data_IF_672289716520
#
_entry.id   IF_672289716520
#
_cell.length_a   1.000
_cell.length_b   1.000
_cell.length_c   1.000
_cell.angle_alpha   90.00
_cell.angle_beta   90.00
_cell.angle_gamma   90.00
#
_symmetry.space_group_name_H-M   'P 1'
#
loop_
_entity.id
_entity.type
_entity.pdbx_description
1 polymer ?
#
# COMPACT_ATOMS: atom_id res chain seq x y z
N UNK A 1 37.52 18.72 -9.83
CA UNK A 1 37.21 17.69 -8.33
C UNK A 1 37.13 16.93 -8.24
N UNK A 2 38.29 16.30 -7.41
CA UNK A 2 39.05 15.08 -7.07
C UNK A 2 38.75 14.00 -7.31
N UNK A 3 38.84 12.82 -7.97
CA UNK A 3 38.43 11.22 -8.00
C UNK A 3 39.40 10.59 -7.10
N UNK A 4 38.77 10.73 -5.91
CA UNK A 4 39.81 10.22 -4.57
C UNK A 4 39.24 8.69 -4.66
N UNK A 5 40.50 8.13 -4.89
CA UNK A 5 40.98 6.73 -5.14
C UNK A 5 40.13 6.32 -3.55
N UNK A 6 39.15 5.14 -3.43
CA UNK A 6 39.51 4.66 -2.07
C UNK A 6 40.14 4.19 -1.05
N UNK A 7 40.44 4.87 -0.28
CA UNK A 7 41.39 4.52 1.25
C UNK A 7 41.42 2.79 1.26
N UNK A 8 42.39 2.50 1.76
CA UNK A 8 42.98 1.05 1.92
C UNK A 8 41.79 1.00 2.63
N UNK A 9 41.15 1.02 3.78
CA UNK A 9 40.15 0.77 4.87
C UNK A 9 39.03 0.41 4.37
N UNK A 10 38.77 1.28 2.95
CA UNK A 10 37.13 0.98 2.69
C UNK A 10 36.87 -0.22 1.47
N UNK A 11 38.30 -0.83 0.61
CA UNK A 11 37.91 -1.92 -0.14
C UNK A 11 38.10 -3.15 0.62
N UNK A 12 37.97 -3.66 1.72
CA UNK A 12 38.00 -4.40 2.68
C UNK A 12 36.25 -4.89 3.13
N UNK A 13 35.98 -3.58 3.57
CA UNK A 13 34.34 -2.98 3.90
C UNK A 13 33.26 -3.55 3.07
N UNK A 14 33.46 -2.75 2.00
CA UNK A 14 33.05 -2.67 0.50
C UNK A 14 32.83 -4.43 -0.19
N UNK A 15 33.83 -5.15 0.24
CA UNK A 15 34.19 -6.54 -0.75
C UNK A 15 32.87 -7.32 0.59
N UNK A 16 33.21 -6.72 1.94
CA UNK A 16 32.64 -7.71 3.20
C UNK A 16 31.09 -7.49 2.85
N UNK A 17 30.39 -6.57 2.27
CA UNK A 17 29.08 -5.72 2.16
C UNK A 17 28.61 -6.43 0.95
N UNK A 18 29.71 -6.49 -0.16
CA UNK A 18 29.54 -7.06 -0.92
C UNK A 18 28.75 -8.72 -0.90
N UNK A 19 29.55 -9.23 -0.68
CA UNK A 19 29.76 -11.02 -0.17
C UNK A 19 28.38 -11.18 0.82
N UNK A 20 28.08 -10.49 2.09
CA UNK A 20 26.83 -10.27 2.56
C UNK A 20 25.83 -10.18 1.64
N UNK A 21 25.77 -9.11 0.49
CA UNK A 21 24.63 -8.86 -0.09
C UNK A 21 24.23 -10.10 -1.16
N UNK A 22 25.24 -10.84 -1.84
CA UNK A 22 25.38 -11.56 -2.91
C UNK A 22 24.74 -12.71 -2.16
N UNK A 23 25.31 -13.34 -0.90
CA UNK A 23 24.59 -14.28 -0.12
C UNK A 23 23.36 -14.45 0.48
N UNK A 24 22.84 -13.09 0.81
CA UNK A 24 21.53 -12.34 1.16
C UNK A 24 20.33 -13.09 0.40
N UNK A 25 20.68 -12.40 -1.12
CA UNK A 25 19.95 -12.58 -2.39
C UNK A 25 19.64 -14.54 -2.75
N UNK A 26 21.37 -14.97 -2.58
CA UNK A 26 21.53 -16.37 -3.17
C UNK A 26 20.63 -17.31 -1.92
N UNK A 27 20.35 -17.07 -0.90
CA UNK A 27 19.97 -17.80 0.29
C UNK A 27 18.07 -17.33 -0.57
N UNK A 28 17.91 -16.65 -1.03
CA UNK A 28 16.42 -16.32 -0.99
C UNK A 28 16.17 -16.95 -2.66
N UNK A 29 16.87 -17.34 -3.22
CA UNK A 29 16.69 -18.18 -4.89
C UNK A 29 15.77 -19.39 -4.65
N UNK A 30 14.64 -19.53 -5.31
CA UNK A 30 13.68 -20.43 -5.21
C UNK A 30 14.41 -21.80 -5.72
N UNK A 31 14.40 -23.36 -5.67
CA UNK A 31 15.42 -23.86 -6.06
C UNK A 31 14.96 -24.18 -7.67
N UNK A 32 14.05 -23.80 -8.21
CA UNK A 32 13.98 -23.59 -9.44
C UNK A 32 14.61 -22.45 -10.14
N UNK A 33 15.61 -21.62 -9.52
CA UNK A 33 16.70 -20.10 -10.04
C UNK A 33 15.57 -19.29 -9.91
N UNK A 34 14.42 -18.68 -9.34
CA UNK A 34 13.53 -17.49 -9.36
C UNK A 34 13.74 -16.62 -8.15
N UNK A 35 13.44 -15.24 -8.24
CA UNK A 35 13.38 -14.42 -6.86
C UNK A 35 11.53 -14.31 -6.89
N UNK A 36 11.70 -14.31 -5.81
CA UNK A 36 9.76 -13.94 -5.62
C UNK A 36 10.19 -12.47 -4.09
N UNK A 37 9.39 -11.13 -4.79
CA UNK A 37 9.57 -10.36 -3.47
C UNK A 37 7.96 -9.69 -3.69
N UNK A 38 7.19 -9.28 -2.34
CA UNK A 38 5.87 -8.55 -3.04
C UNK A 38 5.80 -6.97 -3.43
N UNK A 39 5.39 -7.02 -4.46
CA UNK A 39 5.27 -5.89 -5.46
C UNK A 39 3.88 -5.30 -4.93
N UNK A 40 4.62 -4.31 -3.66
CA UNK A 40 3.45 -3.42 -3.39
C UNK A 40 2.63 -2.03 -4.20
N UNK A 41 1.58 -1.66 -3.90
CA UNK A 41 1.45 -0.80 -4.66
C UNK A 41 0.46 0.06 -3.63
N UNK A 42 -0.37 0.09 -4.06
CA UNK A 42 -1.16 1.16 -3.13
C UNK A 42 -2.70 0.12 -2.23
N UNK A 43 -3.85 0.57 -1.53
CA UNK A 43 -4.67 0.03 -0.49
C UNK A 43 -6.06 -0.27 -1.76
N UNK A 44 -6.01 0.18 -3.44
CA UNK A 44 -6.71 0.08 -4.11
C UNK A 44 -7.35 -1.36 -4.67
N UNK A 45 -5.87 -2.10 -4.89
CA UNK A 45 -6.20 -3.88 -5.12
C UNK A 45 -6.84 -4.63 -4.04
N UNK A 46 -6.59 -4.08 -2.61
CA UNK A 46 -7.35 -4.83 -1.19
C UNK A 46 -9.14 -4.13 -1.27
N UNK A 47 -8.70 -2.63 -1.85
CA UNK A 47 -10.02 -2.32 -1.84
C UNK A 47 -11.44 -3.01 -3.18
N UNK A 48 -10.91 -2.48 -3.94
CA UNK A 48 -11.64 -3.33 -5.21
C UNK A 48 -11.79 -4.74 -5.05
N UNK A 49 -10.74 -5.74 -4.26
CA UNK A 49 -11.04 -7.05 -4.05
C UNK A 49 -12.39 -7.22 -2.96
N UNK A 50 -12.32 -6.43 -2.09
CA UNK A 50 -13.88 -6.48 -1.28
C UNK A 50 -14.77 -5.97 -1.72
N UNK A 51 -15.18 -4.61 -2.45
CA UNK A 51 -16.18 -4.27 -3.34
C UNK A 51 -16.49 -5.15 -4.50
N UNK A 52 -15.63 -5.99 -5.18
CA UNK A 52 -16.15 -7.61 -5.96
C UNK A 52 -17.02 -8.63 -5.40
N UNK A 53 -15.69 -8.56 -3.94
CA UNK A 53 -16.78 -10.17 -3.79
C UNK A 53 -18.14 -9.40 -2.86
N UNK A 54 -18.24 -8.02 -2.48
CA UNK A 54 -19.56 -7.67 -2.30
C UNK A 54 -20.82 -7.70 -3.39
N UNK A 55 -19.88 -7.36 -4.70
CA UNK A 55 -20.98 -7.18 -5.53
C UNK A 55 -21.40 -8.83 -6.34
N UNK A 56 -20.32 -9.65 -5.84
CA UNK A 56 -20.80 -11.15 -6.49
C UNK A 56 -21.34 -11.91 -5.25
N UNK A 57 -21.91 -11.15 -3.87
CA UNK A 57 -22.63 -11.95 -3.65
C UNK A 57 -21.35 -12.81 -2.43
N UNK A 58 -20.30 -12.61 -2.52
CA UNK A 58 -19.51 -14.12 -1.66
C UNK A 58 -19.18 -13.56 -0.55
N UNK A 59 -18.67 -14.74 0.33
CA UNK A 59 -18.26 -14.50 1.83
C UNK A 59 -17.04 -13.25 1.89
N UNK A 60 -17.08 -12.56 3.02
CA UNK A 60 -16.01 -11.17 3.06
C UNK A 60 -15.33 -11.91 4.28
N UNK A 61 -15.70 -13.12 5.26
CA UNK A 61 -15.18 -13.35 6.56
C UNK A 61 -14.00 -13.86 6.14
N UNK A 62 -13.01 -14.38 5.34
CA UNK A 62 -12.01 -14.82 5.40
C UNK A 62 -11.01 -13.97 4.89
N UNK A 63 -11.12 -12.76 4.42
CA UNK A 63 -10.41 -11.79 4.25
C UNK A 63 -10.52 -10.52 5.29
N UNK A 64 -11.81 -10.57 6.13
CA UNK A 64 -12.37 -8.99 6.51
C UNK A 64 -11.19 -8.80 7.25
N UNK A 65 -10.32 -9.39 8.35
CA UNK A 65 -9.91 -8.62 9.07
C UNK A 65 -8.31 -8.12 8.93
N UNK A 66 -8.02 -9.37 8.03
CA UNK A 66 -6.89 -8.96 6.98
C UNK A 66 -6.82 -7.53 5.98
N UNK A 67 -7.77 -7.44 5.53
CA UNK A 67 -8.14 -5.80 4.62
C UNK A 67 -8.54 -5.03 5.96
N UNK A 68 -9.26 -5.04 6.58
CA UNK A 68 -9.37 -3.92 7.18
C UNK A 68 -7.82 -3.31 7.84
N UNK A 69 -7.00 -4.36 8.60
CA UNK A 69 -5.38 -3.98 8.85
C UNK A 69 -4.99 -3.52 8.00
N UNK A 70 -4.61 -4.47 6.67
CA UNK A 70 -3.72 -3.75 5.42
C UNK A 70 -4.50 -2.22 5.37
N UNK A 71 -5.84 -1.81 5.02
CA UNK A 71 -6.30 -0.87 4.77
C UNK A 71 -5.95 0.53 5.98
N UNK A 72 -6.10 0.27 6.87
CA UNK A 72 -6.23 1.25 7.87
C UNK A 72 -4.01 1.37 8.37
N UNK A 73 -3.61 0.22 8.26
CA UNK A 73 -2.26 0.39 8.40
C UNK A 73 -1.44 1.21 7.20
N UNK A 74 -2.49 1.87 6.22
CA UNK A 74 -1.69 2.19 5.08
C UNK A 74 -2.52 4.03 5.47
N UNK A 75 -3.09 4.08 6.35
CA UNK A 75 -3.55 5.42 6.22
C UNK A 75 -2.79 6.56 6.69
N UNK A 76 -2.93 7.27 6.02
CA UNK A 76 -1.89 8.60 6.54
C UNK A 76 -2.42 9.36 8.05
N UNK A 77 -1.50 9.97 8.45
CA UNK A 77 -1.86 11.07 9.43
C UNK A 77 -3.14 11.55 8.97
N UNK A 78 -3.23 12.73 8.06
CA UNK A 78 -4.30 13.61 7.57
C UNK A 78 -5.54 12.59 7.47
N UNK A 79 -5.78 11.62 7.43
CA UNK A 79 -6.91 10.19 7.08
C UNK A 79 -7.19 10.00 5.93
N UNK A 80 -5.88 10.48 5.20
CA UNK A 80 -5.84 9.66 3.07
C UNK A 80 -5.12 8.68 2.98
N UNK A 81 -5.44 8.02 1.53
CA UNK A 81 -4.37 7.26 1.47
C UNK A 81 -4.10 7.97 -0.34
N UNK A 82 -2.38 7.08 -0.10
CA UNK A 82 -1.90 7.87 -1.62
C UNK A 82 -1.51 6.82 -2.30
N UNK A 83 -0.87 7.33 -3.67
CA UNK A 83 -0.68 6.39 -4.74
C UNK A 83 0.82 5.67 -4.61
N UNK A 84 1.30 6.13 -3.81
CA UNK A 84 2.72 5.63 -2.96
C UNK A 84 3.46 6.00 -2.32
N UNK A 85 4.55 5.49 -1.45
CA UNK A 85 4.91 5.34 -0.23
C UNK A 85 5.58 7.10 0.07
N UNK A 86 4.60 7.56 1.04
CA UNK A 86 5.22 9.12 1.20
C UNK A 86 4.47 10.00 0.38
N UNK A 87 3.63 9.44 -0.80
CA UNK A 87 3.28 10.46 -1.73
C UNK A 87 1.68 11.64 -1.39
N UNK A 88 1.43 12.26 -1.68
CA UNK A 88 0.14 13.27 -1.22
C UNK A 88 -1.24 12.31 -0.89
N UNK A 89 -2.09 13.26 -0.41
CA UNK A 89 -3.26 12.56 -0.17
C UNK A 89 -4.44 12.63 -1.76
N UNK A 90 -4.45 11.07 -2.13
CA UNK A 90 -5.21 10.71 -3.21
C UNK A 90 -7.01 10.71 -3.48
N UNK A 91 -7.47 11.40 -3.68
CA UNK A 91 -8.92 11.81 -3.70
C UNK A 91 -9.63 9.76 -3.94
N UNK A 92 -9.28 9.58 -4.90
CA UNK A 92 -9.92 8.09 -6.13
C UNK A 92 -9.59 7.05 -4.36
N UNK A 93 -8.27 7.00 -4.67
CA UNK A 93 -7.72 5.91 -3.13
C UNK A 93 -8.35 6.31 -2.18
N UNK A 94 -8.58 7.37 -1.61
CA UNK A 94 -9.42 7.65 -0.30
C UNK A 94 -10.46 7.09 -0.36
N UNK A 95 -11.30 7.32 -1.68
CA UNK A 95 -12.85 7.12 -1.54
C UNK A 95 -12.64 5.46 -1.75
N UNK A 96 -12.13 4.93 -2.40
CA UNK A 96 -12.38 3.37 -2.15
C UNK A 96 -11.92 2.69 -0.84
N UNK A 97 -10.76 3.02 -0.57
CA UNK A 97 -10.48 2.79 1.08
C UNK A 97 -11.48 2.84 1.98
N UNK A 98 -12.07 4.18 1.83
CA UNK A 98 -13.28 3.99 3.05
C UNK A 98 -14.88 3.31 3.00
N UNK A 99 -14.89 3.14 1.38
CA UNK A 99 -16.08 2.26 1.54
C UNK A 99 -15.58 1.20 1.31
N UNK A 100 -14.65 0.44 0.52
CA UNK A 100 -14.37 -1.19 1.04
C UNK A 100 -14.32 -1.39 3.25
N UNK A 101 -13.39 -0.03 3.39
CA UNK A 101 -13.61 -0.19 5.00
C UNK A 101 -14.97 -0.39 5.77
N UNK A 102 -16.08 0.39 4.93
CA UNK A 102 -17.10 0.67 5.24
C UNK A 102 -18.33 -0.52 5.32
N UNK A 103 -17.77 -0.85 4.20
CA UNK A 103 -18.27 -2.75 3.34
C UNK A 103 -17.83 -3.79 4.72
N UNK A 104 -17.15 -3.96 5.02
CA UNK A 104 -16.48 -4.70 6.17
C UNK A 104 -17.14 -4.39 7.51
N UNK A 105 -17.70 -3.28 7.77
CA UNK A 105 -18.23 -3.28 8.88
C UNK A 105 -17.50 -2.28 9.67
N UNK A 106 -16.69 -1.38 9.13
CA UNK A 106 -15.80 -0.66 9.83
C UNK A 106 -16.92 0.65 10.24
N UNK A 107 -17.03 1.06 11.75
CA UNK A 107 -17.75 2.10 12.14
C UNK A 107 -17.72 3.73 11.34
N UNK A 108 -18.31 4.28 10.43
CA UNK A 108 -18.13 5.52 10.32
C UNK A 108 -17.93 6.58 10.89
N UNK A 109 -18.36 6.79 12.23
CA UNK A 109 -18.14 7.21 13.17
C UNK A 109 -16.81 7.06 13.97
N UNK A 110 -15.95 6.02 13.52
CA UNK A 110 -14.73 5.99 13.93
C UNK A 110 -13.66 7.26 13.66
N UNK A 111 -12.83 7.37 13.97
CA UNK A 111 -11.64 8.68 14.05
C UNK A 111 -11.04 8.38 12.54
N UNK A 112 -10.52 7.14 12.78
CA UNK A 112 -10.11 7.28 11.13
C UNK A 112 -11.03 6.72 9.89
N UNK A 113 -12.69 7.15 10.06
CA UNK A 113 -13.39 7.22 8.93
C UNK A 113 -13.34 8.43 8.85
N UNK A 114 -13.59 9.18 10.15
CA UNK A 114 -13.92 10.36 9.93
C UNK A 114 -13.07 11.67 9.39
N UNK A 115 -11.70 11.29 9.11
CA UNK A 115 -10.93 12.02 9.04
C UNK A 115 -10.74 12.03 7.16
N UNK A 116 -11.08 10.23 7.06
CA UNK A 116 -10.97 9.91 5.70
C UNK A 116 -11.91 10.66 4.89
N UNK A 117 -13.20 10.72 5.45
CA UNK A 117 -14.57 11.44 5.19
C UNK A 117 -13.80 12.63 4.93
N UNK A 118 -13.79 13.45 5.51
CA UNK A 118 -13.07 14.64 5.89
C UNK A 118 -12.08 15.32 4.68
N UNK A 119 -11.22 14.44 4.33
CA UNK A 119 -10.48 14.42 3.11
C UNK A 119 -11.46 14.51 1.46
N UNK A 120 -12.16 13.74 1.46
CA UNK A 120 -12.84 12.80 0.81
C UNK A 120 -13.62 14.19 0.13
N UNK A 121 -14.54 14.74 1.30
CA UNK A 121 -15.27 16.23 1.49
C UNK A 121 -14.13 17.21 0.86
N UNK A 122 -13.31 17.59 1.01
CA UNK A 122 -12.78 18.62 0.79
C UNK A 122 -12.06 18.60 -0.36
N UNK A 123 -11.65 17.43 -0.98
CA UNK A 123 -11.40 17.49 -2.26
C UNK A 123 -12.44 17.47 -3.07
N UNK A 124 -13.91 17.31 -2.96
CA UNK A 124 -14.82 17.37 -4.11
C UNK A 124 -15.34 16.20 -4.21
N UNK A 125 -15.25 15.21 -3.55
CA UNK A 125 -15.86 13.80 -3.67
C UNK A 125 -16.02 13.22 -4.80
N UNK A 126 -16.97 12.11 -4.93
CA UNK A 126 -16.74 11.20 -5.85
C UNK A 126 -17.11 11.94 -7.42
N UNK A 127 -17.60 13.12 -7.00
CA UNK A 127 -17.56 13.93 -8.82
C UNK A 127 -16.07 14.25 -8.92
N UNK A 128 -15.25 13.75 -8.57
CA UNK A 128 -13.79 14.59 -8.57
C UNK A 128 -13.16 13.13 -8.78
N UNK A 129 -13.61 11.74 -8.86
CA UNK A 129 -12.80 11.17 -8.51
C UNK A 129 -12.59 10.27 -10.07
N UNK A 130 -12.13 9.69 -10.11
CA UNK A 130 -11.00 8.72 -11.57
C UNK A 130 -12.14 8.35 -12.20
N UNK A 131 -12.39 7.62 -13.79
CA UNK A 131 -13.31 6.99 -13.60
C UNK A 131 -13.41 5.64 -12.91
N UNK A 132 -12.30 4.80 -12.90
CA UNK A 132 -12.65 3.31 -12.12
C UNK A 132 -13.37 3.67 -11.00
N UNK A 133 -13.00 4.71 -10.11
CA UNK A 133 -13.56 4.81 -8.56
C UNK A 133 -15.23 5.36 -8.75
N UNK A 134 -15.45 5.90 -10.08
CA UNK A 134 -17.14 5.77 -10.35
C UNK A 134 -17.81 4.34 -10.93
N UNK A 135 -16.79 3.39 -11.39
CA UNK A 135 -17.60 2.37 -12.19
C UNK A 135 -17.56 1.21 -10.47
N UNK A 136 -16.73 1.42 -9.62
CA UNK A 136 -17.02 0.50 -8.81
C UNK A 136 -18.25 0.92 -7.51
#
# INVERSE_FOLDING_TARGET
MDNKKPGKGEEPRLKQALDRAVQWLLERQNVEGWWCGELETNVTMTAEHVLLLRFLELDLERIRNGAIRHVLNNQRDDGSWALYFGGPADLSTTIEAYVALKVLGVDPGSDAMQRALAVIHQQGGVAQARVFTKIW
#
